data_IF_424165138005
#
_entry.id   IF_424165138005
#
_cell.length_a   1.000
_cell.length_b   1.000
_cell.length_c   1.000
_cell.angle_alpha   90.00
_cell.angle_beta   90.00
_cell.angle_gamma   90.00
#
_symmetry.space_group_name_H-M   'P 1'
#
loop_
_entity.id
_entity.type
_entity.pdbx_description
1 polymer ?
#
# COMPACT_ATOMS: atom_id res chain seq x y z
N UNK A 1 -4.32 20.57 8.65
CA UNK A 1 -3.51 21.64 9.40
C UNK A 1 -1.88 21.42 9.55
N UNK A 2 -1.55 22.72 9.46
CA UNK A 2 -0.05 22.78 8.73
C UNK A 2 0.91 22.06 10.32
N UNK A 3 1.68 21.57 10.72
CA UNK A 3 2.94 20.88 11.44
C UNK A 3 2.86 22.10 12.44
N UNK A 4 2.96 23.11 12.17
CA UNK A 4 3.36 24.52 12.76
C UNK A 4 1.97 24.06 14.35
N UNK A 5 0.79 23.95 13.60
CA UNK A 5 -0.19 23.98 14.31
C UNK A 5 -0.02 22.97 15.60
N UNK A 6 0.32 22.07 15.31
CA UNK A 6 0.56 20.58 16.17
C UNK A 6 1.37 20.75 17.30
N UNK A 7 2.30 21.38 16.46
CA UNK A 7 4.33 21.96 17.59
C UNK A 7 3.50 23.37 18.77
N UNK A 8 2.37 23.75 18.49
CA UNK A 8 2.01 25.36 19.01
C UNK A 8 0.89 24.35 20.11
N UNK A 9 0.12 23.35 19.34
CA UNK A 9 -0.66 23.05 20.78
C UNK A 9 0.05 22.24 22.05
N UNK A 10 1.75 21.82 22.10
CA UNK A 10 1.97 21.01 22.77
C UNK A 10 2.99 21.45 23.55
N UNK A 11 3.17 22.78 23.05
CA UNK A 11 4.93 23.56 23.61
C UNK A 11 4.46 23.52 25.09
N UNK A 12 3.45 24.23 25.69
CA UNK A 12 3.46 24.37 27.01
C UNK A 12 3.88 22.84 27.91
N UNK A 13 3.89 21.67 27.49
CA UNK A 13 4.33 20.80 28.62
C UNK A 13 5.21 20.66 28.50
N UNK A 14 6.65 20.85 27.62
CA UNK A 14 7.96 20.59 27.78
C UNK A 14 9.33 21.20 27.49
N UNK A 15 9.54 21.32 29.16
CA UNK A 15 10.54 22.09 29.52
C UNK A 15 11.53 22.80 28.90
N UNK A 16 12.41 21.40 27.82
CA UNK A 16 13.10 21.51 27.54
C UNK A 16 13.63 22.36 25.69
N UNK A 17 11.82 21.98 25.37
CA UNK A 17 11.62 22.38 23.82
C UNK A 17 11.68 20.89 22.57
N UNK A 18 11.06 21.22 21.55
CA UNK A 18 10.66 20.62 20.77
C UNK A 18 11.87 19.89 19.95
N UNK A 19 12.70 18.82 19.48
CA UNK A 19 13.36 18.48 18.39
C UNK A 19 12.36 17.63 17.33
N UNK A 20 13.34 17.61 16.23
CA UNK A 20 12.31 17.47 14.98
C UNK A 20 12.82 16.27 13.80
N UNK A 21 12.37 15.50 13.46
CA UNK A 21 12.67 14.52 12.19
C UNK A 21 11.38 14.34 11.03
N UNK A 22 11.53 14.47 9.84
CA UNK A 22 11.03 14.56 8.86
C UNK A 22 11.45 14.12 7.74
N UNK A 23 10.34 13.05 7.02
CA UNK A 23 10.86 11.61 5.91
C UNK A 23 9.97 12.07 4.66
N UNK A 24 10.39 12.70 3.60
CA UNK A 24 9.62 12.85 2.22
C UNK A 24 9.45 11.89 1.82
N UNK A 25 10.39 10.55 1.64
CA UNK A 25 10.34 9.69 0.50
C UNK A 25 10.41 8.66 0.85
N UNK A 26 9.29 7.37 1.06
CA UNK A 26 9.26 6.23 0.91
C UNK A 26 10.05 5.57 2.48
N UNK A 27 8.99 5.34 3.53
CA UNK A 27 9.22 4.48 4.32
C UNK A 27 10.68 4.08 4.89
N UNK A 28 11.06 4.64 6.32
CA UNK A 28 12.33 4.67 6.63
C UNK A 28 12.79 3.70 7.44
N UNK A 29 12.63 2.23 6.98
CA UNK A 29 12.51 0.90 7.14
C UNK A 29 13.25 0.14 8.53
N UNK A 30 12.86 1.05 9.57
CA UNK A 30 12.82 0.91 10.58
C UNK A 30 11.42 0.32 11.06
N UNK A 31 11.42 -1.14 10.96
CA UNK A 31 10.41 -2.23 11.46
C UNK A 31 10.19 -2.17 13.28
N UNK A 32 8.51 -0.86 13.25
CA UNK A 32 7.77 -1.27 14.17
C UNK A 32 7.38 -2.05 14.56
N UNK A 33 6.60 -3.15 15.71
CA UNK A 33 5.64 -4.23 15.72
C UNK A 33 4.42 -4.20 15.36
N UNK A 34 4.14 -3.10 14.21
CA UNK A 34 3.15 -3.10 13.06
C UNK A 34 3.34 -3.68 11.58
N UNK A 35 4.69 -3.64 11.38
CA UNK A 35 5.35 -4.45 10.34
C UNK A 35 5.35 -3.69 9.03
N UNK A 36 4.62 -2.31 9.01
CA UNK A 36 5.00 -0.99 7.93
C UNK A 36 6.10 -0.20 8.99
N UNK A 37 6.51 0.94 8.07
CA UNK A 37 7.47 1.74 9.06
C UNK A 37 7.09 2.79 9.84
N UNK A 38 7.93 3.20 11.36
CA UNK A 38 7.55 3.81 12.21
C UNK A 38 6.08 3.43 12.87
N UNK A 39 5.84 2.77 13.97
CA UNK A 39 4.96 2.61 15.23
C UNK A 39 5.36 3.30 16.53
N UNK A 40 4.53 4.61 16.60
CA UNK A 40 4.91 5.53 18.17
C UNK A 40 4.49 4.30 19.28
N UNK A 41 4.77 4.42 20.27
CA UNK A 41 4.56 3.41 21.46
C UNK A 41 4.68 4.98 22.37
N UNK A 42 4.52 6.14 22.46
CA UNK A 42 3.88 6.87 23.88
C UNK A 42 3.59 5.82 25.04
N UNK A 43 3.97 5.68 25.90
CA UNK A 43 3.50 5.55 27.21
C UNK A 43 5.07 4.83 28.52
N UNK A 44 6.11 5.37 28.11
CA UNK A 44 7.12 5.06 29.18
C UNK A 44 7.55 6.46 28.77
N UNK A 45 8.45 7.04 30.24
CA UNK A 45 8.42 8.24 30.61
C UNK A 45 10.18 8.60 30.34
N UNK A 46 10.18 8.54 28.97
CA UNK A 46 11.32 9.42 28.04
C UNK A 46 12.00 9.06 26.52
N UNK A 47 10.91 9.91 25.82
CA UNK A 47 11.97 10.11 24.46
C UNK A 47 10.67 9.79 22.88
N UNK A 48 10.32 11.16 22.42
CA UNK A 48 9.22 11.26 21.19
C UNK A 48 10.06 12.06 20.49
N UNK A 49 9.44 11.72 19.10
CA UNK A 49 10.59 12.40 18.13
C UNK A 49 9.49 13.00 16.54
N UNK A 50 9.71 14.40 16.30
CA UNK A 50 8.78 14.78 15.02
C UNK A 50 8.93 16.10 14.21
N UNK A 51 9.48 16.21 13.07
CA UNK A 51 10.12 17.52 12.39
C UNK A 51 9.30 18.63 11.97
N UNK A 52 9.36 20.06 12.63
CA UNK A 52 9.32 21.34 11.42
C UNK A 52 10.61 22.06 12.49
N UNK A 53 11.57 22.40 11.97
CA UNK A 53 11.69 23.69 12.99
C UNK A 53 11.58 25.08 11.89
N UNK A 54 10.52 25.87 12.67
CA UNK A 54 10.79 27.34 12.50
C UNK A 54 11.08 28.03 13.51
N UNK A 55 12.78 28.33 13.24
CA UNK A 55 13.28 29.29 13.58
C UNK A 55 13.84 29.66 15.35
N UNK A 56 13.57 28.35 15.90
CA UNK A 56 14.41 28.10 17.58
C UNK A 56 15.03 28.03 17.63
N UNK A 57 16.17 28.45 18.29
CA UNK A 57 17.67 27.73 18.74
C UNK A 57 17.12 26.33 20.22
N UNK A 58 17.09 25.68 19.86
CA UNK A 58 16.97 24.61 20.59
C UNK A 58 18.34 23.93 20.76
N UNK A 59 18.83 23.01 21.88
CA UNK A 59 19.77 22.84 22.55
C UNK A 59 20.03 21.04 21.39
N UNK A 60 21.38 21.16 20.59
CA UNK A 60 21.38 20.36 19.65
C UNK A 60 22.52 19.26 20.40
N UNK A 61 22.17 17.84 19.87
CA UNK A 61 23.17 16.79 20.86
C UNK A 61 23.93 16.89 19.97
N UNK A 62 25.83 16.41 21.21
CA UNK A 62 26.78 16.71 20.36
C UNK A 62 27.14 15.67 19.08
N UNK A 63 26.08 14.73 19.13
CA UNK A 63 26.13 13.57 18.18
C UNK A 63 24.47 13.66 17.28
N UNK A 64 24.38 13.84 15.52
CA UNK A 64 23.53 13.84 15.59
C UNK A 64 23.80 12.80 13.93
N UNK A 65 22.70 12.16 13.66
CA UNK A 65 22.35 11.27 12.74
C UNK A 65 21.06 11.75 12.39
N UNK A 66 21.45 11.80 10.17
CA UNK A 66 20.43 12.04 9.49
C UNK A 66 19.84 10.71 8.83
N UNK A 67 18.73 10.78 8.13
CA UNK A 67 18.52 9.47 7.67
C UNK A 67 18.14 10.05 6.35
N UNK A 68 18.48 10.01 5.51
CA UNK A 68 17.71 10.24 3.98
C UNK A 68 18.79 10.98 2.66
N UNK A 69 18.92 11.08 2.05
CA UNK A 69 19.65 11.75 0.84
C UNK A 69 19.47 12.89 -0.09
N UNK A 70 18.25 13.09 0.31
CA UNK A 70 17.70 14.49 -0.42
C UNK A 70 18.22 15.93 -0.05
N UNK A 71 18.18 16.96 -0.72
CA UNK A 71 18.59 18.21 -0.10
C UNK A 71 18.02 18.64 0.84
N UNK A 72 17.22 17.99 1.25
CA UNK A 72 16.83 18.54 3.01
C UNK A 72 17.70 17.79 3.73
N UNK A 73 17.85 16.39 3.45
CA UNK A 73 18.78 16.03 4.62
C UNK A 73 19.81 16.93 4.54
N UNK A 74 20.72 17.20 3.19
CA UNK A 74 21.86 18.07 3.52
C UNK A 74 21.79 19.47 4.14
N UNK A 75 20.69 20.35 3.55
CA UNK A 75 20.28 21.38 4.54
C UNK A 75 20.40 21.03 5.95
N UNK A 76 19.48 20.15 6.56
CA UNK A 76 19.39 19.96 8.40
C UNK A 76 20.58 19.35 8.61
N UNK A 77 21.27 18.80 7.85
CA UNK A 77 22.99 18.35 8.14
C UNK A 77 23.74 19.41 8.62
N UNK A 78 24.05 20.10 7.75
CA UNK A 78 24.89 21.99 7.22
C UNK A 78 24.04 22.39 8.92
N UNK A 79 23.18 22.46 9.00
CA UNK A 79 22.28 23.29 10.15
C UNK A 79 22.60 22.98 11.35
N UNK A 80 22.51 21.47 11.26
CA UNK A 80 22.64 20.74 12.34
C UNK A 80 24.12 21.03 13.13
N UNK A 81 25.60 21.12 12.14
CA UNK A 81 26.87 21.39 12.20
C UNK A 81 27.19 23.00 12.63
N UNK A 82 26.28 23.88 12.35
CA UNK A 82 26.24 25.49 12.31
C UNK A 82 25.54 25.82 13.99
N UNK A 83 24.53 24.85 14.22
CA UNK A 83 23.81 25.30 15.76
C UNK A 83 25.27 24.46 16.73
N UNK A 84 25.94 23.71 16.23
CA UNK A 84 26.75 23.19 17.21
C UNK A 84 26.76 21.58 18.12
N UNK A 85 26.52 21.24 16.89
CA UNK A 85 26.82 19.86 16.81
C UNK A 85 28.40 19.18 16.98
N UNK A 86 28.65 18.38 17.71
CA UNK A 86 30.40 17.63 17.02
C UNK A 86 30.61 17.15 15.84
N UNK A 87 29.83 15.97 15.44
CA UNK A 87 29.48 15.40 14.90
C UNK A 87 28.08 14.49 13.77
N UNK A 88 27.90 15.36 12.65
CA UNK A 88 26.92 14.86 11.87
C UNK A 88 27.15 14.12 11.07
N UNK A 89 26.46 12.87 10.99
CA UNK A 89 26.67 11.73 10.01
C UNK A 89 25.25 12.00 9.27
N UNK A 90 25.14 11.72 7.99
CA UNK A 90 24.10 10.99 7.16
C UNK A 90 24.25 9.87 6.77
N UNK A 91 23.13 9.39 7.06
CA UNK A 91 22.76 7.79 6.53
C UNK A 91 22.01 7.60 5.90
N UNK A 92 22.15 6.97 4.25
CA UNK A 92 21.90 7.14 2.85
C UNK A 92 21.60 5.33 2.63
N UNK A 93 20.52 5.33 2.40
CA UNK A 93 20.51 3.61 2.21
C UNK A 93 20.56 3.16 0.79
N UNK A 94 21.57 4.08 -0.01
CA UNK A 94 21.65 3.86 -1.78
C UNK A 94 23.23 4.26 -1.51
N UNK A 95 23.72 4.43 -3.24
CA UNK A 95 25.01 5.51 -3.02
C UNK A 95 25.06 6.79 -3.15
N UNK A 96 25.94 7.43 -3.81
CA UNK A 96 26.37 8.52 -3.71
C UNK A 96 25.92 9.13 -5.46
N UNK A 97 25.99 7.80 -5.92
CA UNK A 97 25.27 8.07 -7.88
C UNK A 97 23.73 8.39 -7.68
N UNK A 98 22.49 7.37 -6.72
CA UNK A 98 21.39 7.63 -6.50
C UNK A 98 20.89 8.34 -5.82
N UNK A 99 22.01 9.42 -5.05
CA UNK A 99 21.65 10.27 -4.09
C UNK A 99 20.86 11.55 -4.97
N UNK A 100 19.52 11.56 -4.50
CA UNK A 100 18.59 12.91 -5.31
C UNK A 100 19.65 14.53 -4.92
N UNK A 101 20.32 14.44 -3.66
CA UNK A 101 20.75 15.53 -3.54
C UNK A 101 21.35 16.38 -4.55
N UNK A 102 21.79 17.53 -5.01
CA UNK A 102 22.62 17.83 -5.84
C UNK A 102 23.89 17.89 -5.42
N UNK A 103 25.01 17.83 -6.36
CA UNK A 103 25.99 17.15 -6.11
C UNK A 103 26.81 18.72 -5.93
N UNK A 104 26.81 19.31 -5.79
CA UNK A 104 27.39 20.70 -5.12
C UNK A 104 26.95 21.17 -3.71
N UNK A 105 25.52 20.86 -3.50
CA UNK A 105 25.08 21.01 -2.11
C UNK A 105 26.10 19.73 -1.53
N UNK A 106 26.12 18.71 -2.02
CA UNK A 106 26.61 17.09 -0.61
C UNK A 106 28.24 17.50 -0.76
N UNK A 107 29.11 18.35 -2.32
CA UNK A 107 30.40 18.98 -1.56
C UNK A 107 30.53 19.84 -1.04
N UNK A 108 29.90 20.36 -0.75
CA UNK A 108 29.31 22.07 0.41
C UNK A 108 29.40 21.35 1.90
N UNK A 109 28.34 20.69 2.00
CA UNK A 109 28.27 19.88 3.22
C UNK A 109 29.70 18.65 3.89
N UNK A 110 29.85 17.92 2.74
CA UNK A 110 31.36 17.16 2.49
C UNK A 110 32.56 18.09 3.57
N UNK A 111 32.43 19.31 2.40
CA UNK A 111 33.55 20.32 3.24
C UNK A 111 33.26 21.10 4.91
N UNK A 112 32.12 20.98 4.81
CA UNK A 112 31.32 21.95 6.13
C UNK A 112 31.69 20.60 7.30
N UNK A 113 32.27 19.40 7.24
CA UNK A 113 32.63 18.38 7.94
C UNK A 113 31.28 17.20 8.35
N UNK A 114 30.24 17.52 7.51
CA UNK A 114 29.05 16.06 7.69
C UNK A 114 29.60 15.07 7.34
N UNK A 115 29.80 13.48 7.85
CA UNK A 115 29.80 12.89 7.30
C UNK A 115 28.86 11.93 6.56
N UNK A 116 29.42 10.61 5.64
CA UNK A 116 28.24 10.30 4.90
C UNK A 116 28.54 8.49 5.03
N UNK A 117 27.43 8.50 5.39
CA UNK A 117 27.56 6.49 5.31
C UNK A 117 26.54 6.21 4.09
N UNK A 118 27.44 5.84 2.85
CA UNK A 118 26.16 5.18 2.04
C UNK A 118 25.44 3.85 2.44
N UNK A 119 24.69 2.83 2.02
CA UNK A 119 24.14 1.85 1.94
C UNK A 119 24.05 1.51 3.32
N UNK A 120 23.78 2.46 3.87
CA UNK A 120 23.09 2.61 5.38
C UNK A 120 21.90 2.54 5.62
N UNK A 121 21.26 1.97 6.58
CA UNK A 121 19.91 2.40 6.77
C UNK A 121 18.93 1.73 8.34
N UNK A 122 18.79 3.03 9.01
CA UNK A 122 18.41 2.67 10.13
C UNK A 122 17.59 1.23 10.44
N UNK A 123 17.76 -0.02 11.25
CA UNK A 123 17.02 -0.59 11.72
C UNK A 123 15.97 -0.72 13.45
N UNK A 124 17.03 -0.14 13.44
CA UNK A 124 16.07 -0.21 15.14
C UNK A 124 16.80 1.61 16.07
N UNK A 125 15.86 2.18 16.78
CA UNK A 125 16.01 3.04 17.69
C UNK A 125 15.45 2.71 19.04
N UNK A 126 16.54 2.89 19.79
CA UNK A 126 16.63 2.58 21.51
C UNK A 126 16.60 3.82 22.39
N UNK A 127 16.17 3.97 23.67
CA UNK A 127 16.45 4.87 24.14
C UNK A 127 17.03 4.35 25.42
N UNK A 128 18.34 5.16 25.56
CA UNK A 128 19.23 4.25 26.96
C UNK A 128 20.10 5.58 27.38
N UNK A 129 19.52 5.58 28.77
CA UNK A 129 19.63 6.86 29.65
C UNK A 129 19.47 8.31 29.44
N UNK A 130 18.20 8.54 28.44
CA UNK A 130 17.52 9.86 28.22
C UNK A 130 18.80 10.18 26.88
N UNK A 131 19.31 9.41 26.43
CA UNK A 131 19.35 9.26 24.84
C UNK A 131 19.28 8.38 23.71
N UNK A 132 18.97 8.81 22.25
CA UNK A 132 18.87 8.01 21.33
C UNK A 132 19.78 7.53 21.17
N UNK A 133 19.97 5.60 20.61
CA UNK A 133 20.75 5.06 19.96
C UNK A 133 19.84 4.34 19.02
N UNK A 134 20.75 4.56 17.99
CA UNK A 134 20.02 4.50 16.11
C UNK A 134 20.92 2.76 16.19
N UNK A 135 20.37 2.11 15.92
CA UNK A 135 21.16 0.90 15.18
C UNK A 135 20.99 0.53 13.65
N UNK A 136 22.35 0.35 12.65
CA UNK A 136 22.38 0.89 11.43
C UNK A 136 22.59 -0.41 10.91
N UNK A 137 22.34 -0.98 9.57
CA UNK A 137 22.71 -2.58 8.81
C UNK A 137 23.34 -1.75 7.38
N UNK A 138 24.45 -2.20 7.09
CA UNK A 138 24.89 -1.85 5.84
C UNK A 138 24.49 -2.47 4.45
N UNK A 139 23.89 -2.53 3.56
CA UNK A 139 23.27 -2.53 2.51
C UNK A 139 23.85 -2.88 1.37
N UNK A 140 23.58 -3.66 0.82
CA UNK A 140 24.60 -3.79 -0.71
C UNK A 140 23.01 -3.42 -1.74
N UNK A 141 23.64 -2.83 -3.14
CA UNK A 141 23.09 -2.54 -4.57
C UNK A 141 22.24 -3.93 -4.82
N UNK A 142 20.93 -4.50 -4.72
CA UNK A 142 20.31 -5.37 -5.47
C UNK A 142 19.55 -5.05 -6.43
N UNK A 143 19.82 -6.34 -7.34
CA UNK A 143 18.57 -5.60 -8.67
C UNK A 143 17.07 -5.60 -8.04
N UNK A 144 16.75 -4.85 -9.34
CA UNK A 144 14.84 -4.82 -8.60
C UNK A 144 14.20 -5.75 -8.70
N UNK A 145 13.72 -6.00 -7.59
CA UNK A 145 13.08 -6.96 -7.42
C UNK A 145 11.70 -6.90 -7.78
N UNK A 146 11.39 -7.20 -9.12
CA UNK A 146 9.60 -6.90 -10.03
C UNK A 146 9.18 -8.37 -9.73
N UNK A 147 7.96 -7.70 -9.19
CA UNK A 147 6.51 -8.76 -8.84
C UNK A 147 5.36 -8.59 -9.78
N UNK A 148 4.88 -9.55 -10.19
CA UNK A 148 3.31 -9.36 -11.12
C UNK A 148 2.11 -10.39 -11.14
N UNK A 149 1.29 -9.74 -10.96
CA UNK A 149 -0.25 -10.84 -11.24
C UNK A 149 -0.74 -10.73 -12.16
N UNK A 150 -1.43 -11.53 -12.77
CA UNK A 150 -2.75 -11.28 -13.74
C UNK A 150 -3.50 -11.40 -12.83
N UNK A 151 -4.73 -10.51 -13.08
CA UNK A 151 -5.87 -10.28 -12.30
C UNK A 151 -7.20 -10.66 -13.37
N UNK A 152 -8.17 -11.66 -12.69
CA UNK A 152 -9.17 -12.15 -13.61
C UNK A 152 -10.08 -10.69 -13.44
N UNK A 153 -11.50 -10.88 -13.98
CA UNK A 153 -12.74 -9.58 -13.45
C UNK A 153 -12.83 -9.69 -12.07
N UNK A 154 -12.20 -8.56 -11.45
CA UNK A 154 -12.79 -7.79 -10.84
C UNK A 154 -13.78 -7.00 -10.14
N UNK A 155 -14.83 -7.94 -9.15
CA UNK A 155 -15.81 -7.59 -8.44
C UNK A 155 -15.69 -6.98 -7.05
N UNK A 156 -16.57 -5.38 -7.15
CA UNK A 156 -16.38 -4.45 -5.98
C UNK A 156 -17.85 -3.63 -5.91
N UNK A 157 -18.21 -3.16 -5.03
CA UNK A 157 -19.46 -2.47 -4.21
C UNK A 157 -18.87 -0.90 -4.15
N UNK A 158 -17.39 -0.64 -4.13
CA UNK A 158 -16.87 0.92 -3.97
C UNK A 158 -17.32 1.64 -5.47
N UNK A 159 -16.55 1.04 -6.06
CA UNK A 159 -16.15 2.24 -7.74
C UNK A 159 -17.57 1.23 -8.21
N UNK A 160 -18.12 2.19 -8.73
CA UNK A 160 -19.49 1.84 -10.07
C UNK A 160 -18.78 1.19 -11.32
N UNK A 161 -19.46 0.30 -12.08
CA UNK A 161 -19.11 -0.51 -13.43
C UNK A 161 -18.40 0.84 -14.18
N UNK A 162 -17.47 0.44 -15.01
CA UNK A 162 -16.90 1.63 -15.87
C UNK A 162 -16.68 1.58 -17.73
N UNK A 163 -17.68 0.28 -17.73
CA UNK A 163 -18.32 -0.49 -19.14
C UNK A 163 -17.04 -1.76 -19.72
N UNK A 164 -16.09 -2.46 -18.53
CA UNK A 164 -15.45 -3.00 -19.44
C UNK A 164 -16.50 -4.63 -19.54
N UNK A 165 -15.43 -5.72 -20.00
CA UNK A 165 -16.24 -6.83 -20.62
C UNK A 165 -17.27 -7.50 -19.31
N UNK A 166 -16.30 -7.36 -18.21
CA UNK A 166 -16.51 -8.52 -16.93
C UNK A 166 -17.57 -7.40 -16.13
N UNK A 167 -17.82 -6.32 -16.61
CA UNK A 167 -18.51 -5.62 -15.59
C UNK A 167 -20.37 -5.93 -14.99
N UNK A 168 -20.23 -6.43 -16.11
CA UNK A 168 -21.79 -7.23 -16.06
C UNK A 168 -22.19 -7.92 -14.59
N UNK A 169 -21.01 -8.32 -13.90
CA UNK A 169 -20.64 -9.03 -12.49
C UNK A 169 -20.51 -8.02 -11.64
N UNK A 170 -20.86 -7.06 -11.80
CA UNK A 170 -20.77 -6.00 -10.86
C UNK A 170 -22.17 -5.29 -10.98
N UNK A 171 -22.70 -5.27 -12.08
CA UNK A 171 -23.96 -4.28 -12.92
C UNK A 171 -25.17 -4.85 -11.98
N UNK A 172 -24.63 -6.05 -12.40
CA UNK A 172 -26.34 -7.27 -12.13
C UNK A 172 -26.73 -7.17 -10.77
N UNK A 173 -25.74 -7.03 -9.08
CA UNK A 173 -26.09 -6.33 -7.96
C UNK A 173 -26.77 -4.87 -7.95
N UNK A 174 -26.27 -3.98 -8.62
CA UNK A 174 -26.96 -2.75 -8.56
C UNK A 174 -28.49 -2.95 -9.41
N UNK A 175 -28.77 -3.78 -10.19
CA UNK A 175 -29.99 -3.28 -11.07
C UNK A 175 -30.85 -4.34 -10.44
N UNK A 176 -30.03 -5.44 -9.86
CA UNK A 176 -31.14 -6.49 -9.05
C UNK A 176 -31.56 -5.84 -7.61
N UNK A 177 -30.94 -4.68 -6.59
CA UNK A 177 -31.20 -4.03 -5.64
C UNK A 177 -32.23 -2.59 -5.80
N UNK A 178 -31.97 -2.01 -7.09
CA UNK A 178 -33.00 -0.81 -7.96
C UNK A 178 -34.03 -1.32 -7.70
N UNK A 179 -33.69 -2.20 -9.23
CA UNK A 179 -35.01 -2.51 -10.01
C UNK A 179 -35.83 -3.91 -9.81
N UNK A 180 -34.93 -4.92 -9.12
CA UNK A 180 -35.44 -6.50 -9.56
C UNK A 180 -35.37 -7.26 -10.69
N UNK A 181 -34.84 -6.53 -11.91
CA UNK A 181 -34.34 -6.80 -12.77
C UNK A 181 -33.14 -6.41 -13.50
N UNK A 182 -32.56 -7.37 -14.31
CA UNK A 182 -31.04 -6.76 -15.25
C UNK A 182 -31.51 -7.21 -16.35
N UNK A 183 -32.38 -5.89 -17.26
CA UNK A 183 -32.84 -6.62 -18.60
C UNK A 183 -31.78 -6.41 -19.84
N UNK A 184 -30.62 -5.73 -19.40
CA UNK A 184 -29.53 -5.65 -20.55
C UNK A 184 -27.91 -6.06 -20.24
N UNK A 185 -28.11 -7.43 -19.96
CA UNK A 185 -26.81 -8.07 -19.71
C UNK A 185 -26.42 -8.74 -20.94
N UNK A 186 -25.43 -8.04 -21.04
CA UNK A 186 -24.09 -7.96 -22.31
C UNK A 186 -23.72 -9.05 -22.80
N UNK A 187 -23.35 -10.15 -21.77
CA UNK A 187 -22.71 -11.35 -21.95
C UNK A 187 -24.07 -12.51 -22.15
N UNK A 188 -23.52 -13.32 -23.23
CA UNK A 188 -24.91 -14.21 -22.89
C UNK A 188 -24.47 -15.52 -22.16
N UNK A 189 -25.76 -16.03 -21.62
CA UNK A 189 -25.56 -17.34 -20.82
C UNK A 189 -24.32 -18.48 -21.46
N UNK A 190 -23.95 -19.05 -20.26
CA UNK A 190 -23.07 -19.98 -20.67
C UNK A 190 -21.91 -19.57 -20.69
N UNK A 191 -21.28 -18.27 -20.74
CA UNK A 191 -20.27 -17.86 -21.54
C UNK A 191 -19.43 -17.68 -19.90
N UNK A 192 -18.59 -18.42 -19.89
CA UNK A 192 -17.72 -18.57 -18.45
C UNK A 192 -16.47 -17.61 -18.44
N UNK A 193 -16.04 -16.91 -17.41
CA UNK A 193 -15.43 -16.21 -16.96
C UNK A 193 -14.45 -16.16 -15.55
N UNK A 194 -13.30 -16.60 -15.75
CA UNK A 194 -12.48 -15.64 -14.18
C UNK A 194 -13.35 -15.04 -13.48
N UNK A 195 -13.37 -14.61 -11.98
CA UNK A 195 -13.23 -13.59 -11.62
C UNK A 195 -12.74 -14.08 -10.17
N UNK A 196 -13.06 -12.80 -9.26
CA UNK A 196 -12.18 -12.30 -7.68
C UNK A 196 -12.98 -11.25 -7.08
N UNK A 197 -13.17 -11.56 -5.93
CA UNK A 197 -13.79 -10.41 -5.19
C UNK A 197 -12.54 -9.37 -4.61
N UNK A 198 -13.40 -7.97 -4.51
CA UNK A 198 -12.13 -6.97 -4.42
C UNK A 198 -11.07 -8.08 -3.05
N UNK A 199 -11.91 -8.04 -2.00
CA UNK A 199 -10.85 -7.83 -0.90
C UNK A 199 -10.15 -9.37 -0.96
N UNK A 200 -10.13 -10.58 -1.89
CA UNK A 200 -9.23 -11.43 -2.39
C UNK A 200 -8.28 -10.82 -3.26
N UNK A 201 -8.58 -9.39 -4.33
CA UNK A 201 -7.60 -9.02 -4.71
C UNK A 201 -6.74 -8.18 -4.28
N UNK A 202 -7.16 -7.54 -2.74
CA UNK A 202 -6.12 -6.17 -2.12
C UNK A 202 -5.06 -7.63 -1.27
N UNK A 203 -5.89 -8.63 -1.09
CA UNK A 203 -4.93 -9.62 -0.16
C UNK A 203 -4.09 -10.33 -1.09
N UNK A 204 -4.26 -10.54 -2.38
CA UNK A 204 -3.00 -11.27 -3.55
C UNK A 204 -1.89 -10.35 -3.40
N UNK A 205 -3.07 -8.92 -3.96
CA UNK A 205 -1.47 -7.34 -3.98
C UNK A 205 -0.55 -7.94 -2.98
N UNK A 206 -1.32 -7.82 -1.34
CA UNK A 206 -0.20 -7.74 -0.27
C UNK A 206 0.87 -9.01 -0.33
N UNK A 207 0.05 -10.03 -0.33
CA UNK A 207 0.60 -11.51 -0.25
C UNK A 207 1.80 -11.45 -1.36
N UNK A 208 1.66 -11.40 -2.43
CA UNK A 208 3.12 -11.11 -3.67
C UNK A 208 4.07 -10.06 -3.48
N UNK A 209 3.76 -9.10 -2.39
CA UNK A 209 4.17 -7.92 -1.97
C UNK A 209 5.34 -8.36 -0.66
N UNK A 210 4.93 -9.27 -0.18
CA UNK A 210 5.66 -10.13 1.21
C UNK A 210 5.65 -11.12 1.43
N UNK A 211 5.70 -11.34 0.29
CA UNK A 211 6.57 -13.59 -0.13
C UNK A 211 7.88 -13.35 -0.18
N UNK A 212 8.57 -14.37 0.29
CA UNK A 212 9.79 -14.92 0.40
C UNK A 212 10.16 -14.88 -1.03
N UNK A 213 11.13 -13.83 -1.14
CA UNK A 213 11.88 -13.88 -2.76
C UNK A 213 12.59 -14.49 -2.74
N UNK A 214 12.74 -15.97 -2.17
CA UNK A 214 13.78 -16.91 -2.92
C UNK A 214 12.30 -18.63 -3.17
N UNK A 215 11.51 -18.02 -2.40
CA UNK A 215 10.19 -19.19 -3.33
C UNK A 215 9.11 -18.44 -4.76
N UNK A 216 9.64 -17.70 -5.03
CA UNK A 216 9.46 -16.54 -6.02
C UNK A 216 10.20 -17.28 -7.36
N UNK A 217 9.86 -18.29 -8.48
CA UNK A 217 10.28 -18.93 -9.39
C UNK A 217 9.96 -17.80 -10.42
N UNK A 218 9.14 -17.49 -10.54
CA UNK A 218 8.58 -17.06 -12.05
C UNK A 218 8.39 -15.30 -11.50
N UNK A 219 8.45 -14.62 -10.43
CA UNK A 219 8.54 -13.70 -9.88
C UNK A 219 7.05 -12.48 -11.02
N UNK A 220 6.92 -12.90 -11.91
CA UNK A 220 5.81 -11.67 -12.80
C UNK A 220 4.88 -13.29 -13.36
N UNK A 221 3.95 -12.31 -13.79
CA UNK A 221 2.90 -13.00 -14.29
C UNK A 221 2.02 -13.87 -13.44
N UNK A 222 1.85 -13.92 -12.44
CA UNK A 222 1.69 -15.49 -11.69
C UNK A 222 -0.28 -14.66 -12.21
N UNK A 223 -1.12 -16.16 -12.60
CA UNK A 223 -2.32 -15.98 -12.68
C UNK A 223 -3.24 -16.18 -11.02
N UNK A 224 -3.99 -15.29 -10.50
CA UNK A 224 -4.68 -15.38 -9.55
C UNK A 224 -6.22 -15.64 -10.01
N UNK A 225 -6.74 -16.32 -9.30
CA UNK A 225 -8.29 -16.27 -9.40
C UNK A 225 -8.92 -16.98 -8.23
N UNK A 226 -10.31 -16.66 -7.98
CA UNK A 226 -11.17 -17.29 -6.93
C UNK A 226 -12.24 -18.04 -7.38
N UNK A 227 -13.23 -17.24 -8.71
CA UNK A 227 -13.99 -18.77 -8.87
C UNK A 227 -14.15 -18.24 -10.91
N UNK A 228 -15.08 -19.23 -11.25
CA UNK A 228 -16.00 -19.19 -12.88
C UNK A 228 -16.85 -19.69 -12.48
N UNK A 229 -17.58 -18.30 -13.58
CA UNK A 229 -19.31 -18.55 -13.03
C UNK A 229 -19.42 -18.11 -14.62
N UNK A 230 -20.51 -18.14 -15.08
CA UNK A 230 -21.70 -17.45 -16.28
C UNK A 230 -22.41 -16.61 -15.53
N UNK A 231 -23.21 -16.04 -16.59
CA UNK A 231 -23.98 -14.93 -15.88
C UNK A 231 -25.74 -14.94 -15.28
N UNK A 232 -26.14 -16.23 -15.84
CA UNK A 232 -26.80 -17.33 -15.45
C UNK A 232 -26.55 -17.67 -13.73
N UNK A 233 -25.23 -17.92 -13.68
CA UNK A 233 -24.99 -18.41 -11.57
C UNK A 233 -25.02 -17.37 -11.06
N UNK A 234 -24.57 -16.26 -11.37
CA UNK A 234 -24.73 -14.83 -10.52
C UNK A 234 -26.36 -14.82 -10.17
N UNK A 235 -27.28 -14.75 -11.65
CA UNK A 235 -28.50 -14.08 -11.25
C UNK A 235 -29.37 -15.28 -10.30
N UNK A 236 -28.73 -16.98 -10.53
CA UNK A 236 -29.45 -17.96 -9.36
C UNK A 236 -29.11 -17.96 -8.25
N UNK A 237 -27.31 -17.16 -7.86
CA UNK A 237 -27.60 -16.85 -6.11
C UNK A 237 -27.69 -15.49 -5.89
N UNK A 238 -28.07 -14.78 -6.29
CA UNK A 238 -29.04 -13.04 -5.89
C UNK A 238 -29.95 -14.03 -5.73
N UNK A 239 -30.84 -14.46 -6.86
CA UNK A 239 -32.22 -15.03 -6.39
C UNK A 239 -32.53 -15.92 -4.98
N UNK A 240 -31.49 -16.48 -4.23
CA UNK A 240 -31.84 -17.14 -2.91
C UNK A 240 -32.45 -15.94 -2.00
N UNK A 241 -31.70 -14.48 -2.43
CA UNK A 241 -31.63 -13.39 -1.63
C UNK A 241 -32.88 -12.73 -2.40
N UNK A 242 -33.33 -12.49 -3.43
CA UNK A 242 -34.10 -11.28 -4.32
C UNK A 242 -35.08 -12.66 -5.20
N UNK A 243 -35.70 -13.06 -4.90
CA UNK A 243 -36.68 -14.23 -5.55
C UNK A 243 -37.84 -13.92 -6.94
N UNK A 244 -37.41 -12.94 -6.75
CA UNK A 244 -38.04 -11.89 -7.96
C UNK A 244 -37.37 -11.85 -8.97
N UNK A 245 -36.11 -11.85 -8.27
CA UNK A 245 -35.24 -11.31 -9.44
C UNK A 245 -35.26 -12.43 -10.81
N UNK A 246 -35.27 -10.66 -11.80
CA UNK A 246 -35.48 -11.17 -13.42
C UNK A 246 -33.96 -10.67 -14.33
N UNK A 247 -33.19 -11.85 -15.02
CA UNK A 247 -32.56 -11.42 -15.90
C UNK A 247 -32.75 -11.41 -17.41
N UNK A 248 -33.04 -10.59 -18.40
CA UNK A 248 -32.74 -11.03 -19.71
C UNK A 248 -31.46 -10.41 -20.21
N UNK A 249 -31.01 -11.01 -21.54
CA UNK A 249 -29.97 -11.12 -22.12
C UNK A 249 -29.92 -9.79 -23.44
N UNK A 250 -28.90 -9.20 -23.60
CA UNK A 250 -29.09 -8.08 -24.82
C UNK A 250 -26.99 -8.28 -24.84
N UNK A 251 -27.14 -9.32 -24.84
CA UNK A 251 -26.09 -9.38 -25.86
C UNK A 251 -24.86 -8.50 -26.90
N UNK A 252 -24.17 -7.86 -26.30
CA UNK A 252 -23.01 -7.00 -27.01
C UNK A 252 -22.06 -7.95 -27.99
N UNK A 253 -22.52 -7.61 -29.07
CA UNK A 253 -21.12 -8.40 -29.75
C UNK A 253 -19.78 -8.14 -29.84
N UNK A 254 -19.27 -7.39 -28.97
CA UNK A 254 -18.06 -6.99 -28.92
C UNK A 254 -17.73 -7.49 -28.02
N UNK A 255 -18.14 -6.98 -27.20
CA UNK A 255 -17.91 -8.07 -25.69
C UNK A 255 -17.90 -8.98 -25.63
N UNK A 256 -19.01 -9.79 -26.38
CA UNK A 256 -18.96 -11.02 -26.12
C UNK A 256 -17.83 -11.77 -26.48
N UNK A 257 -17.05 -11.17 -28.14
CA UNK A 257 -16.21 -11.93 -28.75
C UNK A 257 -15.28 -11.60 -27.78
N UNK A 258 -14.58 -10.67 -27.17
CA UNK A 258 -13.67 -10.48 -25.87
C UNK A 258 -13.74 -11.34 -25.20
N UNK A 259 -14.66 -11.71 -24.23
CA UNK A 259 -14.92 -13.16 -23.94
C UNK A 259 -14.83 -14.26 -23.95
N UNK A 260 -15.43 -14.39 -25.04
CA UNK A 260 -15.01 -15.65 -25.52
C UNK A 260 -13.68 -16.25 -26.18
N UNK A 261 -12.95 -14.57 -26.33
CA UNK A 261 -11.41 -15.22 -26.05
C UNK A 261 -9.96 -15.45 -24.93
N UNK A 262 -11.07 -14.84 -23.74
CA UNK A 262 -10.44 -14.88 -22.77
C UNK A 262 -10.63 -16.45 -21.75
N UNK A 263 -9.82 -17.27 -21.39
CA UNK A 263 -9.87 -18.42 -20.55
C UNK A 263 -11.20 -18.38 -19.49
N UNK A 264 -12.00 -19.80 -19.45
CA UNK A 264 -13.11 -19.77 -18.76
C UNK A 264 -12.52 -20.59 -17.67
N UNK A 265 -11.31 -20.68 -17.24
CA UNK A 265 -10.67 -20.94 -15.92
C UNK A 265 -9.16 -20.96 -16.17
N UNK A 266 -8.50 -20.06 -15.33
CA UNK A 266 -7.65 -19.64 -14.86
C UNK A 266 -6.37 -20.96 -14.59
N UNK A 267 -5.60 -21.28 -14.63
CA UNK A 267 -4.58 -22.44 -13.27
C UNK A 267 -3.79 -21.13 -12.48
N UNK A 268 -4.36 -21.12 -11.41
CA UNK A 268 -3.37 -20.78 -10.01
C UNK A 268 -2.32 -21.22 -9.47
N UNK A 269 -2.23 -22.66 -9.80
CA UNK A 269 -1.18 -23.17 -9.02
C UNK A 269 0.55 -22.49 -8.56
N UNK A 270 0.70 -21.70 -8.96
CA UNK A 270 2.45 -21.60 -9.42
C UNK A 270 2.16 -20.07 -8.40
N UNK A 271 0.97 -19.41 -8.17
CA UNK A 271 0.27 -18.43 -6.93
C UNK A 271 0.10 -19.46 -5.78
N UNK A 272 -0.47 -20.19 -5.54
CA UNK A 272 -0.75 -20.94 -4.48
C UNK A 272 0.68 -21.73 -3.86
N UNK A 273 1.56 -22.41 -4.70
CA UNK A 273 2.92 -23.07 -4.20
C UNK A 273 3.86 -22.05 -3.94
N UNK A 274 4.33 -20.80 -4.80
CA UNK A 274 5.46 -20.26 -4.24
C UNK A 274 5.02 -19.15 -3.28
N UNK A 275 3.74 -18.79 -3.08
CA UNK A 275 3.38 -17.89 -2.34
C UNK A 275 2.04 -17.60 -1.22
N UNK A 276 1.73 -19.10 -1.76
CA UNK A 276 0.67 -19.46 -0.79
C UNK A 276 -0.61 -18.70 -0.94
N UNK A 277 -0.76 -18.71 -2.13
CA UNK A 277 -2.31 -17.99 -2.66
C UNK A 277 -3.53 -18.80 -2.54
N UNK A 278 -4.36 -17.75 -1.71
CA UNK A 278 -5.59 -18.71 -1.06
C UNK A 278 -6.77 -17.93 -0.99
N UNK A 279 -7.49 -17.51 -1.97
CA UNK A 279 -8.68 -16.93 -1.84
C UNK A 279 -9.29 -17.65 -0.75
N UNK A 280 -10.41 -16.62 -0.66
CA UNK A 280 -11.51 -16.45 0.86
C UNK A 280 -12.96 -16.56 0.32
N UNK A 281 -12.99 -15.84 -0.67
CA UNK A 281 -14.47 -15.44 -1.29
C UNK A 281 -14.99 -16.22 -2.64
N UNK A 282 -16.03 -17.85 -2.02
CA UNK A 282 -16.90 -18.05 -3.18
C UNK A 282 -17.93 -17.07 -3.95
N UNK A 283 -18.96 -17.67 -4.81
CA UNK A 283 -20.17 -16.74 -5.14
C UNK A 283 -20.75 -16.57 -4.32
N UNK A 284 -21.44 -17.50 -3.25
CA UNK A 284 -22.54 -17.32 -2.08
C UNK A 284 -22.07 -16.33 -1.29
N UNK A 285 -21.03 -16.26 -0.99
CA UNK A 285 -19.97 -15.65 0.56
C UNK A 285 -19.84 -14.48 -0.45
N UNK A 286 -19.73 -13.70 -1.14
CA UNK A 286 -19.34 -12.42 -2.07
C UNK A 286 -20.78 -12.17 -2.66
N UNK A 287 -21.77 -12.87 -3.01
CA UNK A 287 -23.03 -12.17 -3.44
C UNK A 287 -23.86 -11.55 -2.44
N UNK A 288 -23.76 -12.32 -1.18
CA UNK A 288 -24.19 -12.12 0.35
C UNK A 288 -23.50 -10.48 0.84
N UNK A 289 -22.22 -10.51 0.99
CA UNK A 289 -21.52 -9.45 0.78
C UNK A 289 -22.05 -8.52 0.12
N UNK A 290 -21.67 -8.67 -1.23
CA UNK A 290 -22.26 -7.29 -2.27
C UNK A 290 -23.57 -6.85 -2.11
N UNK A 291 -24.34 -7.88 -1.97
CA UNK A 291 -26.19 -6.95 -1.69
C UNK A 291 -26.09 -6.40 -0.43
N UNK A 292 -25.61 -6.73 0.40
CA UNK A 292 -25.49 -5.93 1.73
C UNK A 292 -24.79 -5.07 1.86
N UNK A 293 -23.56 -4.43 1.00
CA UNK A 293 -22.82 -3.20 1.25
C UNK A 293 -23.65 -2.60 0.28
N UNK A 294 -23.95 -3.04 -0.73
CA UNK A 294 -24.38 -2.14 -2.12
C UNK A 294 -26.18 -1.74 -1.63
N UNK A 295 -26.86 -2.15 -0.76
CA UNK A 295 -27.77 -1.67 -0.05
C UNK A 295 -28.20 -0.66 0.62
N UNK A 296 -27.07 -1.12 1.64
CA UNK A 296 -26.17 0.01 2.75
C UNK A 296 -26.06 1.65 2.33
N UNK A 297 -25.13 1.10 1.44
CA UNK A 297 -24.83 2.26 0.03
C UNK A 297 -25.48 3.46 -0.71
N UNK A 298 -26.59 2.52 -1.43
CA UNK A 298 -27.82 2.75 -2.23
C UNK A 298 -29.18 3.43 -0.87
N UNK A 299 -28.54 3.21 0.08
CA UNK A 299 -30.11 3.02 1.37
C UNK A 299 -31.36 2.70 0.98
N UNK A 300 -31.58 1.06 0.23
CA UNK A 300 -32.36 0.24 0.03
C UNK A 300 -32.08 -0.69 0.76
N UNK A 301 -33.41 -1.39 1.15
CA UNK A 301 -34.04 -2.58 1.85
C UNK A 301 -34.30 -3.39 1.02
N UNK A 302 -32.96 -4.44 0.74
CA UNK A 302 -33.36 -6.02 0.04
C UNK A 302 -33.97 -7.04 1.13
#
# INVERSE_FOLDING_TARGET
PEIADLAEKYDAEFEEGILTVMDDSHGVGAVGETGRGTTELTNDNRLDILIATLGMKGNIGNKVAVVGGGNVAIDVSRTALRLGAKEVTIAYRRTRAEMPASAEEISEALKEGVKMLYLTAPVKVISVNSKLKVEFIWMELGGVDTRGVRWPGLISYVTPPGGGTTDYAVEIYYEAIKHRKYLDCFIKEGTYLDMMYMPDAIKSAIDIMEADPSKLKYRNAYNVTAMSFAPEHIANEIKKHIPDFIIEYKVDPVRQAIAESWPDRMDDSAAREEWGWNPKYDLATMTKDMLEKLSAKLKIKT
#
